data_IF_924475066109
#
_entry.id   IF_924475066109
#
_cell.length_a   1.000
_cell.length_b   1.000
_cell.length_c   1.000
_cell.angle_alpha   90.00
_cell.angle_beta   90.00
_cell.angle_gamma   90.00
#
_symmetry.space_group_name_H-M   'P 1'
#
loop_
_entity.id
_entity.type
_entity.pdbx_description
1 polymer ?
#
# COMPACT_ATOMS: atom_id res chain seq x y z
N UNK A 1 29.25 -0.95 -5.15
CA UNK A 1 28.72 -0.45 -3.72
C UNK A 1 27.19 0.42 -4.11
N UNK A 2 26.41 0.58 -3.67
CA UNK A 2 25.07 0.84 -4.36
C UNK A 2 24.63 2.38 -4.41
N UNK A 3 25.81 3.12 -3.99
CA UNK A 3 25.78 4.68 -4.40
C UNK A 3 26.70 5.09 -5.66
N UNK A 4 27.62 3.71 -6.05
CA UNK A 4 28.26 4.12 -7.10
C UNK A 4 27.23 3.06 -8.09
N UNK A 5 26.70 2.79 -8.22
CA UNK A 5 25.66 2.11 -9.15
C UNK A 5 23.96 3.06 -9.34
N UNK A 6 24.11 3.80 -8.36
CA UNK A 6 22.84 4.58 -8.71
C UNK A 6 23.56 6.10 -9.02
N UNK A 7 24.83 6.44 -8.99
CA UNK A 7 25.41 6.97 -10.18
C UNK A 7 26.00 6.99 -11.62
N UNK A 8 26.52 5.74 -11.68
CA UNK A 8 26.46 5.16 -12.83
C UNK A 8 25.16 5.38 -13.88
N UNK A 9 24.27 4.85 -12.99
CA UNK A 9 22.94 4.74 -13.18
C UNK A 9 22.03 6.26 -14.01
N UNK A 10 21.97 6.87 -13.33
CA UNK A 10 21.83 8.55 -13.74
C UNK A 10 22.55 9.15 -14.91
N UNK A 11 24.18 8.45 -14.86
CA UNK A 11 24.71 9.46 -15.60
C UNK A 11 25.23 11.29 -16.11
N UNK A 12 24.43 11.01 -17.10
CA UNK A 12 24.75 12.75 -17.35
C UNK A 12 23.82 13.42 -16.90
N UNK A 13 22.58 13.17 -16.37
CA UNK A 13 21.50 13.53 -15.69
C UNK A 13 22.36 14.27 -14.12
N UNK A 14 23.47 14.06 -13.76
CA UNK A 14 23.98 14.29 -12.64
C UNK A 14 24.77 15.82 -12.78
N UNK A 15 24.48 16.55 -13.94
CA UNK A 15 24.95 17.46 -14.61
C UNK A 15 24.13 18.58 -15.20
N UNK A 16 23.33 17.85 -14.90
CA UNK A 16 21.61 18.68 -15.28
C UNK A 16 21.19 19.07 -14.33
N UNK A 17 20.20 20.51 -14.47
CA UNK A 17 19.52 21.01 -13.55
C UNK A 17 17.86 20.22 -13.16
N UNK A 18 18.17 19.02 -12.54
CA UNK A 18 16.74 18.45 -12.11
C UNK A 18 17.05 17.67 -11.17
N UNK A 19 15.89 17.46 -10.56
CA UNK A 19 15.72 16.52 -9.76
C UNK A 19 15.06 14.96 -9.53
N UNK A 20 15.47 14.16 -8.97
CA UNK A 20 15.05 12.64 -8.83
C UNK A 20 13.71 12.87 -7.45
N UNK A 21 12.58 12.59 -7.99
CA UNK A 21 11.91 12.56 -6.83
C UNK A 21 11.43 10.61 -6.86
N UNK A 22 11.98 9.92 -5.58
CA UNK A 22 11.66 8.49 -5.05
C UNK A 22 10.46 8.38 -3.96
N UNK A 23 9.52 7.51 -4.53
CA UNK A 23 8.38 7.55 -3.09
C UNK A 23 8.53 5.62 -2.94
N UNK A 24 8.81 5.69 -1.70
CA UNK A 24 8.84 3.82 -0.89
C UNK A 24 8.48 3.71 -0.01
N UNK A 25 7.75 2.88 0.57
CA UNK A 25 7.35 2.42 1.76
C UNK A 25 8.38 2.03 2.31
N UNK A 26 8.43 2.57 3.71
CA UNK A 26 9.17 2.84 5.03
C UNK A 26 9.54 1.50 5.21
N UNK A 27 8.92 0.55 5.33
CA UNK A 27 8.78 -0.60 5.31
C UNK A 27 9.65 -1.84 4.72
N UNK A 28 9.89 -1.15 3.37
CA UNK A 28 10.67 -1.75 2.60
C UNK A 28 12.43 -1.61 3.16
N UNK A 29 12.72 -1.01 4.06
CA UNK A 29 14.20 -0.76 4.15
C UNK A 29 14.19 -1.40 5.74
N UNK A 30 14.43 -2.77 5.58
CA UNK A 30 14.99 -3.27 6.79
C UNK A 30 13.73 -4.30 7.42
N UNK A 31 12.39 -3.90 7.15
CA UNK A 31 11.44 -4.55 7.82
C UNK A 31 11.24 -5.87 6.47
N UNK A 32 11.19 -5.54 5.47
CA UNK A 32 10.58 -6.41 4.24
C UNK A 32 11.77 -6.68 3.38
N UNK A 33 12.71 -5.86 3.98
CA UNK A 33 14.29 -6.22 3.00
C UNK A 33 15.20 -5.99 4.40
N UNK A 34 15.94 -7.08 4.98
CA UNK A 34 16.90 -6.79 6.28
C UNK A 34 18.01 -5.97 5.05
N UNK A 35 18.77 -5.57 5.55
CA UNK A 35 20.36 -4.30 4.94
C UNK A 35 19.93 -3.49 4.59
N UNK A 36 18.76 -3.40 3.80
CA UNK A 36 18.19 -2.12 2.91
C UNK A 36 18.28 -0.90 3.76
N UNK A 37 18.20 -0.76 5.12
CA UNK A 37 18.98 0.51 5.83
C UNK A 37 19.67 0.71 5.53
N UNK A 38 20.87 0.20 5.94
CA UNK A 38 22.16 0.64 5.60
C UNK A 38 22.54 0.86 3.85
N UNK A 39 22.02 0.85 2.89
CA UNK A 39 21.93 1.15 1.39
C UNK A 39 20.85 2.55 1.47
N UNK A 40 20.13 2.74 2.16
CA UNK A 40 19.01 3.76 2.43
C UNK A 40 20.12 4.79 2.68
N UNK A 41 20.57 4.73 4.28
CA UNK A 41 21.27 5.55 4.78
C UNK A 41 22.89 5.77 4.25
N UNK A 42 23.31 5.15 3.32
CA UNK A 42 24.43 5.13 2.27
C UNK A 42 23.77 6.46 0.96
N UNK A 43 22.85 5.72 0.28
CA UNK A 43 22.37 6.86 0.00
C UNK A 43 21.88 8.28 -0.05
N UNK A 44 21.57 8.61 1.55
CA UNK A 44 21.48 9.59 1.48
C UNK A 44 22.17 10.41 1.93
N UNK A 45 23.78 10.19 1.94
CA UNK A 45 24.69 10.82 2.52
C UNK A 45 25.79 10.61 1.53
N UNK A 46 25.06 10.56 0.10
CA UNK A 46 26.02 10.62 -0.90
C UNK A 46 26.81 11.63 -1.75
N UNK A 47 28.23 12.29 -1.65
CA UNK A 47 27.78 13.48 -1.74
C UNK A 47 28.26 14.12 -3.52
N UNK A 48 27.44 13.43 -4.26
CA UNK A 48 26.85 13.91 -5.21
C UNK A 48 25.66 13.77 -5.87
N UNK A 49 25.01 13.54 -4.69
CA UNK A 49 23.48 13.23 -5.12
C UNK A 49 22.66 13.96 -3.59
N UNK A 50 22.31 15.78 -3.70
CA UNK A 50 22.08 16.32 -2.53
C UNK A 50 21.05 15.79 -2.51
N UNK A 51 20.34 15.59 -1.19
CA UNK A 51 18.98 15.50 -0.59
C UNK A 51 18.36 16.74 -0.06
N UNK A 52 17.17 16.90 -0.55
CA UNK A 52 16.26 18.18 -0.56
C UNK A 52 14.89 17.75 0.26
N UNK A 53 14.49 18.40 1.06
CA UNK A 53 13.03 18.66 1.95
C UNK A 53 11.99 18.75 0.33
N UNK A 54 10.76 18.38 0.52
CA UNK A 54 9.49 18.52 -0.50
C UNK A 54 9.51 20.30 -0.83
N UNK A 55 9.34 20.59 0.43
CA UNK A 55 9.10 21.87 0.98
C UNK A 55 10.17 23.05 0.49
N UNK A 56 11.68 22.34 0.01
CA UNK A 56 12.02 23.55 -0.70
C UNK A 56 12.53 23.10 -2.43
N UNK A 57 11.55 22.35 -2.85
CA UNK A 57 11.56 22.42 -4.03
C UNK A 57 10.94 23.75 -5.08
N UNK A 58 10.49 24.25 -4.99
CA UNK A 58 9.44 25.43 -5.23
C UNK A 58 10.49 26.61 -5.23
N UNK A 59 11.58 26.82 -4.38
CA UNK A 59 12.53 27.61 -4.10
C UNK A 59 13.37 27.41 -5.64
N UNK A 60 14.23 25.96 -5.00
CA UNK A 60 14.83 25.32 -6.04
C UNK A 60 14.90 25.17 -7.62
N UNK A 61 13.39 24.61 -7.87
CA UNK A 61 12.94 24.56 -9.23
C UNK A 61 11.74 25.23 -9.56
N UNK A 62 11.78 26.57 -9.42
CA UNK A 62 10.60 27.64 -9.57
C UNK A 62 9.76 27.69 -10.74
N UNK A 63 9.91 26.90 -11.71
CA UNK A 63 9.18 26.33 -12.82
C UNK A 63 8.68 25.63 -12.77
N UNK A 64 7.12 25.86 -12.83
CA UNK A 64 5.68 24.97 -12.69
C UNK A 64 5.20 25.22 -14.04
N UNK A 65 4.47 24.01 -13.89
CA UNK A 65 3.79 23.45 -15.31
C UNK A 65 2.32 23.23 -14.48
N UNK A 66 0.88 23.84 -15.38
CA UNK A 66 -0.06 23.84 -15.24
C UNK A 66 -0.32 22.63 -15.86
N UNK A 67 -0.65 21.37 -14.79
CA UNK A 67 -1.06 19.78 -15.49
C UNK A 67 -2.32 19.86 -14.78
N UNK A 68 -3.07 18.63 -15.44
CA UNK A 68 -4.61 17.76 -15.66
C UNK A 68 -3.80 16.75 -14.85
N UNK A 69 -3.88 16.29 -14.07
CA UNK A 69 -3.50 14.31 -13.41
C UNK A 69 -4.64 13.76 -14.34
N UNK A 70 -4.25 12.73 -14.79
CA UNK A 70 -5.62 11.32 -14.95
C UNK A 70 -5.72 10.67 -13.72
N UNK A 71 -6.94 10.38 -13.54
CA UNK A 71 -7.19 8.88 -12.72
C UNK A 71 -5.92 7.87 -12.32
N UNK A 72 -5.06 7.76 -11.74
CA UNK A 72 -4.34 6.84 -12.25
C UNK A 72 -3.56 6.48 -10.56
N UNK A 73 -2.67 5.23 -10.47
CA UNK A 73 -2.60 5.24 -9.35
C UNK A 73 -0.80 4.76 -9.62
N UNK A 74 0.01 4.34 -8.54
CA UNK A 74 1.49 4.28 -8.91
C UNK A 74 1.49 2.46 -8.95
N UNK A 75 0.11 1.97 -8.47
CA UNK A 75 0.01 0.32 -9.22
C UNK A 75 -0.35 0.24 -11.07
N UNK A 76 -0.81 1.22 -11.61
CA UNK A 76 -1.76 1.09 -12.31
C UNK A 76 -0.90 0.30 -13.50
N UNK A 77 -2.08 -0.78 -14.33
CA UNK A 77 -1.15 -1.37 -15.24
C UNK A 77 -1.43 -0.96 -16.69
N UNK A 78 -1.42 -1.38 -17.90
CA UNK A 78 -2.13 -1.18 -19.28
C UNK A 78 -3.17 -1.83 -19.16
N UNK A 79 -3.57 -2.88 -18.59
CA UNK A 79 -4.49 -3.62 -18.85
C UNK A 79 -5.71 -2.76 -18.24
N UNK A 80 -5.55 -2.20 -16.96
CA UNK A 80 -6.39 -1.28 -16.39
C UNK A 80 -6.64 -0.01 -16.84
N UNK A 81 -6.11 0.43 -17.79
CA UNK A 81 -5.95 1.71 -18.98
C UNK A 81 -6.86 1.48 -19.93
N UNK A 82 -6.58 0.35 -19.98
CA UNK A 82 -7.52 -0.43 -21.63
C UNK A 82 -9.03 -0.47 -21.10
N UNK A 83 -8.95 -1.12 -19.87
CA UNK A 83 -10.47 -1.45 -19.72
C UNK A 83 -11.04 0.30 -19.29
N UNK A 84 -10.13 0.85 -18.39
CA UNK A 84 -10.43 2.18 -17.40
C UNK A 84 -10.70 2.23 -16.09
N UNK A 85 -10.15 1.15 -16.01
CA UNK A 85 -10.14 0.87 -14.10
C UNK A 85 -9.18 1.44 -13.45
N UNK A 86 -8.81 2.71 -13.43
CA UNK A 86 -7.55 3.03 -12.64
C UNK A 86 -7.37 2.90 -11.35
N UNK A 87 -8.30 2.28 -10.82
CA UNK A 87 -8.41 1.84 -9.34
C UNK A 87 -8.60 0.62 -9.21
N UNK A 88 -8.37 -0.24 -10.02
CA UNK A 88 -8.82 -1.73 -9.53
C UNK A 88 -8.34 -2.62 -8.58
N UNK A 89 -7.68 -1.96 -7.58
CA UNK A 89 -7.06 -2.44 -6.60
C UNK A 89 -8.23 -2.23 -5.32
N UNK A 90 -8.73 -1.09 -5.60
CA UNK A 90 -9.64 -0.64 -4.70
C UNK A 90 -11.01 -0.29 -5.04
N UNK A 91 -11.13 -0.65 -6.09
CA UNK A 91 -12.66 -0.13 -6.74
C UNK A 91 -12.96 -0.70 -8.05
N UNK A 92 -12.81 -2.02 -8.52
CA UNK A 92 -12.86 -3.33 -9.75
C UNK A 92 -14.89 -3.23 -9.56
N UNK A 93 -15.00 -2.56 -10.95
CA UNK A 93 -16.56 -3.05 -10.79
C UNK A 93 -16.78 -4.88 -11.15
N UNK A 94 -15.37 -5.42 -11.21
CA UNK A 94 -16.14 -6.61 -11.11
C UNK A 94 -15.36 -7.77 -10.36
N UNK A 95 -15.80 -7.13 -8.84
CA UNK A 95 -15.04 -7.09 -7.93
C UNK A 95 -16.32 -7.52 -6.62
N UNK A 96 -16.61 -8.21 -6.64
CA UNK A 96 -18.41 -8.32 -5.94
C UNK A 96 -18.11 -7.82 -4.20
N UNK A 97 -16.73 -7.80 -3.46
CA UNK A 97 -16.68 -7.88 -2.36
C UNK A 97 -16.77 -6.39 -2.09
N UNK A 98 -15.28 -5.57 -3.47
CA UNK A 98 -15.62 -4.52 -3.68
C UNK A 98 -16.96 -3.72 -3.53
N UNK A 99 -17.73 -3.80 -4.55
CA UNK A 99 -18.51 -3.72 -4.82
C UNK A 99 -19.90 -3.40 -3.35
N UNK A 100 -19.99 -4.25 -2.42
CA UNK A 100 -20.39 -4.33 -1.07
C UNK A 100 -20.08 -3.15 -0.12
N UNK A 101 -18.59 -3.72 -0.18
CA UNK A 101 -17.55 -2.75 0.33
C UNK A 101 -18.27 -1.20 0.31
N UNK A 102 -17.77 -0.78 -0.75
CA UNK A 102 -18.14 0.41 -0.83
C UNK A 102 -20.01 0.74 -0.59
N UNK A 103 -20.79 0.07 -0.89
CA UNK A 103 -22.25 0.65 -0.32
C UNK A 103 -22.21 0.46 1.03
N UNK A 104 -21.59 -0.35 1.83
CA UNK A 104 -20.95 0.08 3.35
C UNK A 104 -20.77 1.29 3.76
N UNK A 105 -19.60 1.62 2.86
CA UNK A 105 -18.67 2.88 3.07
C UNK A 105 -19.85 4.23 3.06
N UNK A 106 -20.48 4.16 1.33
CA UNK A 106 -21.16 5.07 1.31
C UNK A 106 -22.86 5.51 1.93
N UNK A 107 -22.62 3.82 2.71
CA UNK A 107 -23.76 4.29 3.92
C UNK A 107 -23.44 4.65 5.10
N UNK A 108 -21.85 4.14 5.26
CA UNK A 108 -21.57 5.05 6.63
C UNK A 108 -21.35 6.54 6.64
N UNK A 109 -20.88 6.88 5.68
CA UNK A 109 -20.41 8.10 4.92
C UNK A 109 -21.70 9.40 5.22
N UNK A 110 -23.04 8.69 4.71
CA UNK A 110 -24.33 9.16 4.75
C UNK A 110 -24.74 9.11 5.89
N UNK A 111 -25.01 8.00 6.96
CA UNK A 111 -25.67 7.65 8.29
C UNK A 111 -24.65 8.90 9.56
N UNK A 112 -23.66 9.02 9.02
CA UNK A 112 -22.54 10.85 9.65
C UNK A 112 -23.00 11.67 9.57
N UNK A 113 -23.28 12.12 8.42
CA UNK A 113 -22.93 13.06 7.39
C UNK A 113 -24.33 13.85 7.51
N UNK A 114 -25.41 12.87 7.26
CA UNK A 114 -26.99 13.10 7.66
C UNK A 114 -27.87 13.43 8.87
N UNK A 115 -26.43 12.77 10.10
CA UNK A 115 -27.18 12.83 11.67
C UNK A 115 -27.67 14.39 11.41
N UNK A 116 -28.35 14.49 12.05
CA UNK A 116 -28.93 15.83 13.17
C UNK A 116 -27.84 16.43 13.83
N UNK A 117 -27.34 15.91 14.78
CA UNK A 117 -25.89 16.43 15.58
C UNK A 117 -25.01 16.93 14.71
N UNK A 118 -24.71 16.95 13.40
CA UNK A 118 -23.78 17.04 12.81
C UNK A 118 -23.28 18.92 12.97
N UNK A 119 -22.02 19.10 13.54
CA UNK A 119 -21.38 20.79 13.74
C UNK A 119 -21.52 21.15 12.28
N UNK A 120 -22.39 22.22 11.97
CA UNK A 120 -22.82 23.18 10.86
C UNK A 120 -21.73 24.46 11.21
N UNK A 121 -22.08 24.92 12.32
CA UNK A 121 -21.43 26.00 12.73
C UNK A 121 -22.41 26.26 14.50
N UNK A 122 -22.08 26.97 15.03
CA UNK A 122 -22.87 26.95 16.29
C UNK A 122 -22.24 26.47 17.78
N UNK A 123 -22.95 26.54 18.79
CA UNK A 123 -22.81 25.55 19.73
C UNK A 123 -23.67 24.94 20.01
N UNK A 124 -23.12 23.59 19.81
CA UNK A 124 -24.08 22.71 20.20
C UNK A 124 -24.04 21.98 21.80
N UNK A 125 -25.47 22.33 22.47
CA UNK A 125 -25.47 21.62 23.84
C UNK A 125 -25.05 20.16 23.70
N UNK A 126 -23.86 20.18 24.92
CA UNK A 126 -23.11 19.02 25.08
C UNK A 126 -24.34 17.51 25.49
N UNK A 127 -24.89 16.97 24.60
CA UNK A 127 -25.89 15.89 25.34
C UNK A 127 -25.21 14.60 24.95
N UNK A 128 -25.84 13.44 25.57
CA UNK A 128 -25.23 12.23 25.49
C UNK A 128 -25.41 11.80 24.26
N UNK A 129 -26.35 12.07 23.18
CA UNK A 129 -26.38 11.90 21.49
C UNK A 129 -25.49 12.74 20.54
N UNK A 130 -24.94 13.77 20.80
CA UNK A 130 -24.02 14.97 20.17
C UNK A 130 -22.54 13.95 20.58
N UNK A 131 -22.24 13.08 21.77
CA UNK A 131 -20.88 12.29 22.35
C UNK A 131 -21.20 11.64 21.32
N UNK A 132 -21.87 10.48 21.00
CA UNK A 132 -22.35 9.47 20.48
C UNK A 132 -22.16 9.82 18.67
N UNK A 133 -22.42 10.93 18.30
CA UNK A 133 -22.03 11.26 16.98
C UNK A 133 -20.83 11.41 17.07
N UNK A 134 -20.19 12.70 17.63
CA UNK A 134 -18.71 12.57 17.57
C UNK A 134 -18.14 11.56 17.42
N UNK A 135 -18.01 10.87 18.30
CA UNK A 135 -17.77 9.69 18.56
C UNK A 135 -17.71 8.83 17.23
N UNK A 136 -18.66 8.51 16.54
CA UNK A 136 -18.95 8.05 15.24
C UNK A 136 -18.14 8.33 14.44
N UNK A 137 -17.95 9.89 14.89
CA UNK A 137 -17.49 10.89 13.74
C UNK A 137 -16.00 10.32 12.95
N UNK A 138 -15.43 10.30 14.52
CA UNK A 138 -14.22 9.84 14.84
C UNK A 138 -13.90 8.07 14.59
N UNK A 139 -15.25 7.26 14.87
CA UNK A 139 -15.12 5.90 14.32
C UNK A 139 -14.76 5.76 12.42
N UNK A 140 -15.55 6.98 11.67
CA UNK A 140 -15.61 6.89 10.40
C UNK A 140 -14.20 6.89 9.80
N UNK A 141 -14.15 8.25 10.63
CA UNK A 141 -12.28 8.41 9.93
C UNK A 141 -10.97 7.48 9.87
N UNK A 142 -11.75 6.49 10.78
CA UNK A 142 -10.40 5.56 11.10
C UNK A 142 -10.78 4.30 10.19
N UNK A 143 -12.53 3.91 9.93
CA UNK A 143 -12.99 3.00 9.02
C UNK A 143 -13.04 2.88 7.61
N UNK A 144 -12.46 4.22 7.02
CA UNK A 144 -12.08 4.40 5.99
C UNK A 144 -10.69 4.24 5.31
N UNK A 145 -10.11 3.65 6.15
CA UNK A 145 -8.19 3.20 5.54
C UNK A 145 -8.44 2.39 4.35
N UNK A 146 -7.81 2.31 3.69
CA UNK A 146 -7.85 2.07 2.12
C UNK A 146 -7.47 0.52 2.31
N UNK A 147 -6.58 0.36 3.25
CA UNK A 147 -6.00 -1.61 2.91
C UNK A 147 -7.54 -2.49 2.90
N UNK A 148 -9.03 -1.96 3.73
CA UNK A 148 -9.46 -2.98 3.44
C UNK A 148 -10.35 -3.43 1.70
N UNK A 149 -10.23 -2.27 1.28
CA UNK A 149 -10.41 -2.48 -0.62
C UNK A 149 -9.44 -3.10 -1.19
N UNK A 150 -8.14 -2.65 -0.75
CA UNK A 150 -7.01 -3.38 -1.26
C UNK A 150 -6.57 -5.00 -0.96
N UNK A 151 -7.01 -5.10 0.04
CA UNK A 151 -6.99 -6.39 0.57
C UNK A 151 -7.48 -7.55 -0.48
N UNK A 152 -9.09 -6.90 -0.34
CA UNK A 152 -10.53 -7.30 -1.33
C UNK A 152 -9.94 -7.50 -2.47
N UNK A 153 -9.05 -7.03 -3.26
CA UNK A 153 -8.36 -7.01 -4.65
C UNK A 153 -8.17 -8.73 -4.85
N UNK A 154 -7.32 -9.08 -4.12
CA UNK A 154 -6.56 -10.81 -4.42
C UNK A 154 -5.39 -10.41 -5.25
N UNK A 155 -4.94 -9.19 -5.78
CA UNK A 155 -4.15 -8.91 -6.47
C UNK A 155 -2.93 -8.09 -6.27
N UNK A 156 -1.84 -8.59 -5.74
CA UNK A 156 -1.56 -10.41 -5.69
C UNK A 156 -2.33 -10.95 -4.37
N UNK A 157 -2.47 -10.03 -3.12
CA UNK A 157 -2.26 -10.20 -1.73
C UNK A 157 -3.90 -10.46 -1.35
N UNK A 158 -4.02 -10.73 -0.14
CA UNK A 158 -5.37 -11.23 0.47
C UNK A 158 -4.98 -11.25 1.66
N UNK A 159 -6.12 -10.53 2.49
CA UNK A 159 -6.16 -10.96 4.26
C UNK A 159 -8.13 -11.03 4.12
N UNK A 160 -8.23 -11.69 5.10
CA UNK A 160 -9.78 -12.18 5.08
C UNK A 160 -9.59 -11.40 6.78
N UNK A 161 -8.75 -11.29 7.24
CA UNK A 161 -8.85 -10.07 8.50
C UNK A 161 -8.89 -8.92 8.48
N UNK A 162 -8.58 -8.34 7.74
CA UNK A 162 -7.86 -7.25 6.69
C UNK A 162 -9.19 -6.43 6.31
N UNK A 163 -10.19 -7.04 5.22
CA UNK A 163 -11.71 -7.43 4.96
C UNK A 163 -12.44 -7.49 6.03
N UNK A 164 -12.57 -8.35 6.81
CA UNK A 164 -13.34 -8.13 7.88
C UNK A 164 -13.40 -7.21 8.96
N UNK A 165 -12.14 -6.79 9.36
CA UNK A 165 -12.21 -5.50 9.92
C UNK A 165 -12.88 -4.12 9.81
N UNK A 166 -12.21 -4.25 8.44
CA UNK A 166 -13.21 -3.10 7.64
C UNK A 166 -14.56 -3.01 7.55
N UNK A 167 -15.04 -3.75 7.35
CA UNK A 167 -16.54 -3.94 6.99
C UNK A 167 -16.86 -3.93 8.34
N UNK A 168 -16.24 -4.24 9.95
CA UNK A 168 -16.75 -4.58 11.00
C UNK A 168 -17.19 -3.47 11.37
N UNK A 169 -15.63 -2.21 11.42
CA UNK A 169 -15.48 -0.60 11.86
C UNK A 169 -16.98 -0.07 11.14
N UNK A 170 -16.88 -0.10 9.84
CA UNK A 170 -18.28 0.80 9.19
C UNK A 170 -19.67 0.13 9.91
N UNK A 171 -19.24 -0.43 9.67
CA UNK A 171 -20.90 -1.25 10.41
C UNK A 171 -21.15 -0.83 12.01
N UNK A 172 -19.95 -0.68 12.62
CA UNK A 172 -19.96 -0.34 13.92
C UNK A 172 -20.35 0.96 14.13
N UNK A 173 -19.46 1.91 13.18
CA UNK A 173 -19.87 3.26 13.13
C UNK A 173 -21.00 4.06 12.66
N UNK A 174 -22.31 2.82 11.83
CA UNK A 174 -23.41 3.31 11.38
C UNK A 174 -24.48 3.09 13.10
N UNK A 175 -23.63 1.95 13.53
CA UNK A 175 -24.71 1.76 14.76
C UNK A 175 -24.53 2.59 15.84
N UNK A 176 -23.35 3.69 15.71
CA UNK A 176 -23.06 3.80 17.00
C UNK A 176 -23.87 5.77 16.65
N UNK A 177 -24.27 6.09 15.34
CA UNK A 177 -24.78 7.32 15.05
C UNK A 177 -26.42 7.21 15.96
N UNK A 178 -26.90 8.21 16.35
CA UNK A 178 -28.13 8.39 17.66
C UNK A 178 -29.13 8.20 16.87
N UNK A 179 -29.02 8.58 15.81
CA UNK A 179 -30.39 9.00 14.44
C UNK A 179 -30.62 8.06 13.87
N UNK A 180 -29.34 7.38 13.05
CA UNK A 180 -29.58 6.23 12.13
C UNK A 180 -31.53 5.70 12.40
N UNK A 181 -32.06 5.18 11.50
CA UNK A 181 -32.82 4.39 11.56
C UNK A 181 -32.69 3.08 11.27
N UNK A 182 -33.40 2.26 12.30
CA UNK A 182 -33.26 0.61 12.55
C UNK A 182 -33.08 -0.08 11.20
N UNK A 183 -33.95 0.57 10.01
CA UNK A 183 -33.39 -0.46 8.98
C UNK A 183 -32.20 0.21 8.18
N UNK A 184 -31.46 0.83 8.19
CA UNK A 184 -29.98 1.43 8.39
C UNK A 184 -29.30 0.53 8.65
N UNK A 185 -29.64 0.56 9.94
CA UNK A 185 -28.11 -0.06 11.06
C UNK A 185 -28.75 -2.00 10.27
N UNK A 186 -29.88 -2.18 10.33
CA UNK A 186 -30.16 -4.01 9.45
C UNK A 186 -29.13 -3.96 8.73
N UNK A 187 -29.45 -3.16 7.37
CA UNK A 187 -28.82 -3.56 6.20
C UNK A 187 -26.79 -3.26 6.45
N UNK A 188 -26.52 -2.63 7.24
CA UNK A 188 -25.32 -2.35 7.64
C UNK A 188 -24.53 -4.04 7.90
N UNK A 189 -25.70 -4.88 8.85
CA UNK A 189 -25.49 -5.91 9.36
C UNK A 189 -25.63 -6.75 8.20
N UNK A 190 -26.36 -6.98 7.27
CA UNK A 190 -26.58 -7.52 6.18
C UNK A 190 -25.53 -7.28 4.99
N UNK A 191 -24.74 -6.51 4.81
CA UNK A 191 -23.67 -6.16 3.98
C UNK A 191 -22.47 -6.03 4.66
N UNK A 192 -22.36 -6.57 5.83
CA UNK A 192 -20.48 -6.86 6.34
C UNK A 192 -21.15 -8.19 6.48
N UNK A 193 -22.07 -9.20 7.30
CA UNK A 193 -22.07 -10.61 6.26
C UNK A 193 -22.01 -10.96 5.22
N UNK A 194 -22.54 -10.40 4.12
CA UNK A 194 -22.37 -10.60 2.78
C UNK A 194 -21.17 -10.99 2.30
N UNK A 195 -20.49 -9.58 2.65
CA UNK A 195 -18.83 -9.71 2.51
C UNK A 195 -18.00 -10.42 2.97
N UNK A 196 -18.18 -10.91 4.29
CA UNK A 196 -17.69 -11.95 5.10
C UNK A 196 -17.83 -13.41 4.19
N UNK A 197 -18.97 -13.20 3.78
CA UNK A 197 -19.72 -14.74 3.78
C UNK A 197 -18.97 -15.19 2.16
N UNK A 198 -19.46 -14.21 1.77
CA UNK A 198 -18.23 -14.17 0.11
C UNK A 198 -17.08 -13.83 0.14
N UNK A 199 -15.93 -13.41 1.08
CA UNK A 199 -14.60 -13.66 1.22
C UNK A 199 -14.31 -14.97 1.98
N UNK A 200 -15.00 -15.97 2.63
CA UNK A 200 -14.87 -17.15 2.49
C UNK A 200 -15.27 -18.32 1.42
N UNK A 201 -16.02 -17.90 0.79
CA UNK A 201 -16.75 -18.68 -0.75
C UNK A 201 -15.32 -18.57 -1.23
N UNK A 202 -14.51 -17.27 -1.49
CA UNK A 202 -13.59 -17.05 -2.47
C UNK A 202 -12.43 -17.78 -1.83
N UNK A 203 -12.07 -18.13 -0.80
CA UNK A 203 -11.05 -18.81 -0.40
C UNK A 203 -11.26 -20.22 -0.46
N UNK A 204 -12.29 -20.73 0.03
CA UNK A 204 -13.30 -21.98 -0.51
C UNK A 204 -12.69 -22.87 -1.49
N UNK A 205 -12.72 -21.87 -2.97
CA UNK A 205 -13.18 -22.34 -4.44
C UNK A 205 -12.00 -22.45 -4.81
N UNK A 206 -10.84 -21.58 -4.18
CA UNK A 206 -10.06 -21.60 -4.98
C UNK A 206 -9.71 -20.19 -6.16
N UNK A 207 -10.36 -18.67 -5.65
CA UNK A 207 -10.59 -17.84 -6.65
C UNK A 207 -9.34 -17.37 -6.41
N UNK A 208 -9.05 -16.91 -4.59
CA UNK A 208 -7.94 -15.76 -4.21
C UNK A 208 -6.74 -16.52 -4.80
N UNK A 209 -6.55 -17.49 -4.96
CA UNK A 209 -5.53 -18.31 -5.32
C UNK A 209 -5.12 -17.93 -7.15
N UNK A 210 -5.97 -18.20 -7.72
CA UNK A 210 -6.61 -17.81 -9.58
C UNK A 210 -5.91 -15.95 -9.58
N UNK A 211 -6.63 -15.64 -8.50
CA UNK A 211 -6.53 -13.92 -9.11
C UNK A 211 -4.68 -13.76 -9.22
N UNK A 212 -4.23 -14.30 -7.45
CA UNK A 212 -3.17 -13.75 -7.10
C UNK A 212 -1.69 -14.15 -8.30
N UNK A 213 -1.88 -15.60 -8.59
CA UNK A 213 -1.10 -16.10 -9.62
C UNK A 213 -1.29 -14.94 -11.35
N UNK A 214 -2.22 -14.73 -11.66
CA UNK A 214 -2.56 -13.57 -12.78
C UNK A 214 -1.86 -12.50 -12.52
N UNK A 215 -1.84 -11.82 -11.34
CA UNK A 215 -1.07 -10.89 -11.05
C UNK A 215 0.17 -11.36 -11.25
N UNK A 216 0.61 -11.92 -10.18
CA UNK A 216 2.06 -12.38 -10.22
C UNK A 216 2.69 -12.64 -11.59
N UNK A 217 2.27 -13.55 -12.14
CA UNK A 217 2.30 -13.63 -13.71
C UNK A 217 2.88 -12.02 -14.51
N UNK A 218 1.44 -11.59 -14.06
CA UNK A 218 2.10 -9.96 -15.01
C UNK A 218 3.16 -9.88 -14.80
N UNK A 219 3.14 -8.85 -13.06
CA UNK A 219 4.01 -8.26 -12.77
C UNK A 219 6.03 -9.00 -13.12
N UNK A 220 5.41 -10.14 -13.40
CA UNK A 220 6.87 -10.59 -13.62
C UNK A 220 7.21 -10.30 -14.96
N UNK A 221 5.92 -10.07 -15.68
CA UNK A 221 6.61 -10.22 -17.29
C UNK A 221 7.32 -8.74 -17.43
N UNK A 222 6.75 -7.63 -16.57
CA UNK A 222 6.92 -6.26 -17.18
C UNK A 222 8.44 -6.03 -16.23
N UNK A 223 8.36 -6.71 -15.12
CA UNK A 223 9.41 -6.65 -14.13
C UNK A 223 11.00 -6.67 -15.26
N UNK A 224 10.70 -8.42 -15.81
CA UNK A 224 11.67 -8.70 -16.56
C UNK A 224 11.80 -7.84 -17.82
N UNK A 225 11.06 -7.76 -18.44
CA UNK A 225 11.43 -6.66 -19.55
C UNK A 225 12.25 -5.22 -19.32
N UNK A 226 11.70 -4.72 -18.08
CA UNK A 226 11.79 -3.10 -18.09
C UNK A 226 13.52 -3.40 -17.44
N UNK A 227 14.17 -3.84 -16.84
CA UNK A 227 15.20 -4.07 -15.96
C UNK A 227 16.56 -4.39 -16.60
N UNK A 228 17.54 -3.69 -16.64
CA UNK A 228 18.96 -3.95 -17.23
C UNK A 228 19.31 -4.95 -15.83
N UNK A 229 19.66 -6.13 -16.80
CA UNK A 229 20.57 -7.51 -15.65
C UNK A 229 21.33 -6.67 -15.03
N UNK A 230 21.39 -6.93 -13.45
CA UNK A 230 22.41 -6.40 -12.60
C UNK A 230 23.76 -7.11 -13.05
N UNK A 231 25.16 -6.15 -13.31
CA UNK A 231 26.03 -7.21 -13.24
C UNK A 231 26.48 -8.07 -11.98
N UNK A 232 27.00 -9.56 -12.74
CA UNK A 232 27.16 -10.73 -11.69
C UNK A 232 27.97 -10.34 -10.32
N UNK A 233 28.86 -9.22 -10.77
CA UNK A 233 29.95 -8.90 -10.27
C UNK A 233 29.56 -8.53 -9.02
N UNK A 234 28.05 -7.35 -8.86
CA UNK A 234 27.39 -6.68 -8.13
C UNK A 234 26.63 -7.51 -7.28
N UNK A 235 26.22 -8.34 -7.77
CA UNK A 235 25.16 -9.20 -7.08
C UNK A 235 25.95 -10.17 -5.87
N UNK A 236 27.34 -10.85 -6.58
CA UNK A 236 28.18 -11.13 -6.10
C UNK A 236 28.49 -10.65 -4.32
N UNK A 237 29.11 -9.47 -4.66
CA UNK A 237 29.06 -8.32 -3.55
C UNK A 237 28.33 -8.17 -2.75
N UNK A 238 26.82 -8.36 -3.44
CA UNK A 238 26.00 -8.29 -2.32
C UNK A 238 25.23 -9.40 -1.72
N UNK A 239 25.66 -10.41 -2.27
CA UNK A 239 25.78 -11.85 -1.83
C UNK A 239 26.92 -11.85 -0.20
N UNK A 240 27.78 -11.26 -0.81
CA UNK A 240 28.75 -11.16 0.26
C UNK A 240 28.46 -10.82 1.66
N UNK A 241 27.85 -9.30 1.21
CA UNK A 241 27.87 -8.67 2.51
C UNK A 241 26.81 -8.89 3.30
N UNK A 242 25.31 -9.56 2.66
CA UNK A 242 24.47 -10.03 3.17
C UNK A 242 24.83 -11.85 4.31
N UNK A 243 25.81 -12.80 3.83
CA UNK A 243 26.22 -13.46 4.45
C UNK A 243 27.34 -12.89 5.47
N UNK A 244 27.91 -11.79 5.27
CA UNK A 244 28.55 -11.15 6.85
C UNK A 244 27.66 -10.84 7.88
N UNK A 245 26.62 -9.96 7.36
CA UNK A 245 25.05 -9.88 8.54
C UNK A 245 25.08 -10.90 8.74
N UNK A 246 24.45 -12.25 8.36
CA UNK A 246 23.96 -13.14 8.31
C UNK A 246 24.61 -14.07 9.68
N UNK A 247 26.27 -13.54 9.50
CA UNK A 247 27.34 -14.28 10.69
C UNK A 247 26.99 -13.82 11.89
N UNK A 248 26.81 -12.07 11.61
CA UNK A 248 26.98 -11.03 12.82
C UNK A 248 25.26 -11.64 13.37
N UNK A 249 24.53 -11.32 12.69
CA UNK A 249 23.27 -11.74 13.59
C UNK A 249 22.79 -12.87 14.14
N UNK A 250 23.63 -14.40 13.62
CA UNK A 250 23.77 -15.45 14.36
C UNK A 250 24.68 -15.31 15.67
N UNK A 251 25.61 -14.42 15.59
CA UNK A 251 26.57 -14.59 16.90
C UNK A 251 25.78 -14.47 18.00
N UNK A 252 24.68 -12.99 17.65
CA UNK A 252 23.82 -12.39 18.61
C UNK A 252 22.32 -13.45 18.66
N UNK A 253 22.39 -14.29 18.31
CA UNK A 253 21.37 -15.16 18.35
C UNK A 253 19.73 -14.94 18.01
N UNK A 254 19.92 -13.61 16.81
CA UNK A 254 18.77 -13.39 16.33
C UNK A 254 18.32 -14.07 14.75
N UNK A 255 18.08 -15.38 15.35
CA UNK A 255 18.01 -16.56 14.13
C UNK A 255 16.62 -16.12 13.25
N UNK A 256 16.14 -15.55 13.81
CA UNK A 256 14.66 -14.99 12.81
C UNK A 256 15.86 -14.20 11.38
N UNK A 257 15.76 -13.40 11.99
CA UNK A 257 16.60 -12.17 10.93
C UNK A 257 17.46 -13.22 10.28
N UNK A 258 18.75 -13.94 10.57
CA UNK A 258 19.45 -14.94 9.90
C UNK A 258 18.59 -15.75 8.77
N UNK A 259 17.77 -15.94 9.08
CA UNK A 259 16.75 -16.38 8.40
C UNK A 259 16.26 -15.65 7.07
N UNK A 260 15.85 -14.66 7.35
CA UNK A 260 15.38 -13.81 6.68
C UNK A 260 16.46 -13.79 5.42
N UNK A 261 17.86 -13.11 5.91
CA UNK A 261 19.36 -12.92 5.26
C UNK A 261 19.55 -14.24 4.32
N UNK A 262 19.31 -15.39 4.79
CA UNK A 262 19.83 -16.57 4.39
C UNK A 262 18.70 -16.90 3.21
N UNK A 263 17.41 -16.37 3.04
CA UNK A 263 16.45 -16.39 2.24
C UNK A 263 16.68 -15.71 0.98
N UNK A 264 17.31 -14.70 1.38
CA UNK A 264 17.57 -13.22 0.60
C UNK A 264 18.82 -13.53 -0.77
N UNK A 265 19.23 -14.47 -0.15
CA UNK A 265 20.96 -14.99 -0.31
C UNK A 265 20.60 -16.09 -1.38
N UNK A 266 19.56 -16.76 -1.38
CA UNK A 266 19.05 -18.03 -2.05
C UNK A 266 18.18 -17.44 -2.99
N UNK A 267 17.98 -15.99 -3.04
CA UNK A 267 16.92 -15.50 -4.46
C UNK A 267 17.91 -14.96 -4.90
N UNK A 268 18.92 -14.38 -5.00
CA UNK A 268 20.14 -13.74 -5.39
C UNK A 268 21.21 -14.56 -6.30
N UNK A 269 21.17 -15.79 -5.42
CA UNK A 269 21.95 -16.66 -6.27
C UNK A 269 21.09 -17.85 -7.23
N UNK A 270 20.20 -17.77 -7.22
CA UNK A 270 19.23 -18.01 -8.13
C UNK A 270 18.88 -17.36 -9.30
N UNK A 271 18.72 -15.95 -8.73
CA UNK A 271 19.19 -14.47 -10.10
C UNK A 271 20.10 -14.90 -10.86
N UNK A 272 21.56 -14.87 -10.57
CA UNK A 272 22.93 -15.39 -11.66
C UNK A 272 22.62 -16.27 -11.72
N UNK A 273 21.59 -17.51 -12.07
CA UNK A 273 22.18 -18.80 -12.49
C UNK A 273 20.68 -18.75 -13.45
N UNK A 274 19.92 -17.84 -13.70
CA UNK A 274 18.92 -17.77 -14.42
C UNK A 274 19.00 -16.37 -15.77
N UNK A 275 19.56 -15.40 -15.19
CA UNK A 275 20.26 -14.25 -16.25
C UNK A 275 21.98 -14.71 -16.49
#
# INVERSE_FOLDING_TARGET
>A
GTGKLLMDALGDRLQKNEYLLTGMDGETFGHHRPGMDRALLELLTLPGLPTVMISELPERFPQVEKVEPHPSTWALMEKDLEKKVPFARWDDPDNEIQKLQWELTDLAITSVVNSKWKIVSGEVAETKDYRDWLKSREMLDRALHSDQYWWASARPWWSLEMIERGAFELKETILMVPDVADGVKERARELYFEIITIGFAWQREGRVEELAKIEDEEIRMHTDAALPGLPKEEIEKMIKHLEEEMEEVTRNREFERAALLRDRIKELKEYIKEG
#
